data_IF_677237375930
#
_entry.id   IF_677237375930
#
_cell.length_a   1.000
_cell.length_b   1.000
_cell.length_c   1.000
_cell.angle_alpha   90.00
_cell.angle_beta   90.00
_cell.angle_gamma   90.00
#
_symmetry.space_group_name_H-M   'P 1'
#
loop_
_entity.id
_entity.type
_entity.pdbx_description
1 polymer ?
#
# COMPACT_ATOMS: atom_id res chain seq x y z
N UNK A 1 52.94 -40.00 69.25
CA UNK A 1 51.73 -40.41 68.74
C UNK A 1 50.20 -39.75 68.83
N UNK A 2 50.12 -38.44 68.12
CA UNK A 2 48.86 -37.89 67.86
C UNK A 2 48.33 -37.43 66.69
N UNK A 3 47.26 -37.87 66.17
CA UNK A 3 46.42 -37.86 64.96
C UNK A 3 45.84 -36.19 64.83
N UNK A 4 45.70 -35.32 64.22
CA UNK A 4 44.76 -33.92 64.18
C UNK A 4 44.31 -34.22 63.07
N UNK A 5 43.39 -34.03 62.53
CA UNK A 5 42.42 -34.56 61.45
C UNK A 5 42.60 -33.13 60.39
N UNK A 6 42.21 -33.74 59.42
CA UNK A 6 42.03 -32.71 58.16
C UNK A 6 40.50 -32.13 58.67
N UNK A 7 40.34 -30.58 58.39
CA UNK A 7 39.34 -29.42 58.67
C UNK A 7 39.02 -29.47 57.31
N UNK A 8 38.16 -30.18 56.58
CA UNK A 8 37.83 -30.19 55.11
C UNK A 8 36.95 -28.67 55.30
N UNK A 9 37.11 -27.54 54.64
CA UNK A 9 37.33 -26.24 53.98
C UNK A 9 35.20 -26.76 53.47
N UNK A 10 34.86 -26.24 54.21
CA UNK A 10 33.29 -26.63 54.00
C UNK A 10 32.28 -25.15 53.29
N UNK A 11 33.55 -23.84 53.22
CA UNK A 11 32.89 -22.76 52.66
C UNK A 11 32.39 -23.05 50.68
N UNK A 12 33.49 -23.84 50.26
CA UNK A 12 33.32 -23.83 48.78
C UNK A 12 32.12 -24.19 48.25
N UNK A 13 31.63 -25.55 49.08
CA UNK A 13 30.14 -26.09 48.73
C UNK A 13 29.28 -25.21 48.95
N UNK A 14 29.31 -24.58 49.85
CA UNK A 14 28.04 -23.73 49.95
C UNK A 14 27.93 -22.68 48.76
N UNK A 15 29.21 -22.16 48.22
CA UNK A 15 29.47 -20.53 46.85
C UNK A 15 28.80 -21.53 46.18
N UNK A 16 29.23 -22.84 45.86
CA UNK A 16 28.46 -23.48 44.56
C UNK A 16 27.06 -24.37 44.29
N UNK A 17 26.68 -24.16 45.56
CA UNK A 17 24.68 -24.10 45.75
C UNK A 17 23.96 -23.28 45.59
N UNK A 18 24.62 -22.44 45.86
CA UNK A 18 24.20 -20.94 45.92
C UNK A 18 23.76 -20.42 44.42
N UNK A 19 25.19 -20.78 43.85
CA UNK A 19 25.24 -20.30 42.09
C UNK A 19 24.18 -21.00 41.54
N UNK A 20 24.33 -22.57 41.78
CA UNK A 20 23.30 -23.41 41.00
C UNK A 20 21.97 -23.09 41.86
N UNK A 21 21.33 -22.38 42.51
CA UNK A 21 20.33 -21.63 42.95
C UNK A 21 20.23 -20.68 41.99
N UNK A 22 20.99 -19.89 42.45
CA UNK A 22 20.70 -18.52 41.39
C UNK A 22 20.51 -18.63 40.32
N UNK A 23 21.60 -19.21 39.53
CA UNK A 23 21.28 -20.01 37.98
C UNK A 23 20.18 -20.76 37.88
N UNK A 24 19.49 -21.47 38.55
CA UNK A 24 17.94 -22.16 38.14
C UNK A 24 17.07 -21.03 38.42
N UNK A 25 17.24 -19.87 39.41
CA UNK A 25 16.31 -19.30 39.28
C UNK A 25 15.73 -17.96 38.54
N UNK A 26 17.09 -17.77 37.88
CA UNK A 26 17.29 -17.37 36.23
C UNK A 26 16.30 -17.88 35.34
N UNK A 27 17.26 -19.19 35.21
CA UNK A 27 16.35 -19.91 34.02
C UNK A 27 14.74 -20.07 34.58
N UNK A 28 14.46 -20.00 35.57
CA UNK A 28 12.90 -20.52 35.70
C UNK A 28 12.40 -18.94 35.67
N UNK A 29 12.82 -17.80 36.12
CA UNK A 29 12.40 -16.49 35.43
C UNK A 29 12.29 -16.25 34.04
N UNK A 30 13.25 -16.78 33.45
CA UNK A 30 13.06 -16.58 32.17
C UNK A 30 12.14 -17.45 31.36
N UNK A 31 11.90 -18.66 32.08
CA UNK A 31 10.81 -19.39 31.35
C UNK A 31 9.54 -18.96 31.68
N UNK A 32 9.44 -18.69 32.74
CA UNK A 32 8.24 -17.47 33.38
C UNK A 32 7.79 -16.57 32.90
N UNK A 33 8.77 -16.17 32.22
CA UNK A 33 8.74 -14.72 31.42
C UNK A 33 8.34 -15.07 29.88
N UNK A 34 8.99 -16.17 29.37
CA UNK A 34 8.96 -16.72 27.42
C UNK A 34 7.29 -16.19 27.40
N UNK A 35 6.27 -16.38 28.34
CA UNK A 35 4.63 -16.53 27.52
C UNK A 35 4.49 -14.96 27.90
N UNK A 36 5.01 -14.08 28.31
CA UNK A 36 4.83 -12.62 28.24
C UNK A 36 5.27 -12.08 27.24
N UNK A 37 5.78 -13.07 26.68
CA UNK A 37 6.29 -11.88 24.76
C UNK A 37 5.03 -12.28 23.84
N UNK A 38 4.22 -11.52 24.06
CA UNK A 38 2.97 -11.79 23.03
C UNK A 38 4.27 -10.98 21.93
N UNK A 39 3.67 -12.17 20.67
CA UNK A 39 4.15 -11.12 19.49
C UNK A 39 2.90 -10.85 19.16
N UNK A 40 2.85 -9.68 19.21
CA UNK A 40 1.82 -8.62 18.44
C UNK A 40 2.07 -9.32 16.88
N UNK A 41 1.28 -10.33 16.53
CA UNK A 41 1.20 -10.47 15.09
C UNK A 41 0.43 -8.98 15.13
N UNK A 42 1.05 -7.58 14.21
CA UNK A 42 0.31 -7.05 13.68
C UNK A 42 -0.64 -7.51 12.69
N UNK A 43 -1.94 -7.85 12.94
CA UNK A 43 -2.80 -8.10 11.79
C UNK A 43 -2.33 -7.04 10.98
N UNK A 44 -1.86 -8.00 10.01
CA UNK A 44 -1.67 -6.94 8.44
C UNK A 44 -2.76 -6.47 8.15
N UNK A 45 -3.17 -5.09 8.14
CA UNK A 45 -4.25 -4.20 7.64
C UNK A 45 -4.06 -3.85 6.44
N UNK A 46 -3.11 -4.98 5.46
CA UNK A 46 -3.20 -4.73 4.01
C UNK A 46 -4.82 -5.10 3.58
N UNK A 47 -5.01 -3.71 2.92
CA UNK A 47 -6.21 -3.83 2.03
C UNK A 47 -6.18 -5.19 1.25
N UNK A 48 -6.68 -6.47 1.19
CA UNK A 48 -7.23 -7.61 0.11
C UNK A 48 -6.74 -7.09 -0.94
N UNK A 49 -5.69 -7.08 -1.88
CA UNK A 49 -4.92 -7.18 -3.10
C UNK A 49 -5.92 -8.11 -3.97
N UNK A 50 -6.87 -7.88 -4.67
CA UNK A 50 -7.62 -8.69 -5.66
C UNK A 50 -6.55 -9.27 -6.48
N UNK A 51 -6.61 -10.25 -6.85
CA UNK A 51 -6.18 -11.29 -7.91
C UNK A 51 -5.55 -10.53 -9.00
N UNK A 52 -4.19 -10.24 -9.59
CA UNK A 52 -3.82 -9.76 -10.35
C UNK A 52 -3.51 -8.37 -10.50
N UNK A 53 -4.01 -7.48 -9.36
CA UNK A 53 -3.34 -6.56 -9.36
C UNK A 53 -1.96 -6.28 -8.02
N UNK A 54 -1.00 -5.39 -8.25
CA UNK A 54 -0.36 -5.25 -7.52
C UNK A 54 0.41 -3.35 -7.42
N UNK A 55 0.71 -3.03 -5.96
CA UNK A 55 1.43 -1.86 -5.98
C UNK A 55 2.32 -1.56 -7.20
N UNK A 56 3.34 -2.74 -7.04
CA UNK A 56 4.54 -2.49 -7.94
C UNK A 56 4.50 -2.93 -9.15
N UNK A 57 2.95 -2.74 -10.25
CA UNK A 57 2.61 -3.30 -10.81
C UNK A 57 3.71 -2.57 -12.19
N UNK A 58 3.62 -0.83 -12.16
CA UNK A 58 4.51 -0.29 -13.07
C UNK A 58 5.62 -0.16 -12.44
N UNK A 59 6.61 -0.64 -11.67
CA UNK A 59 7.75 -0.27 -11.31
C UNK A 59 8.61 -0.53 -11.78
N UNK A 60 8.68 -1.39 -12.82
CA UNK A 60 9.90 -1.51 -14.27
C UNK A 60 9.51 -1.34 -15.28
N UNK A 61 8.28 -1.58 -15.53
CA UNK A 61 8.08 -0.79 -16.83
C UNK A 61 7.91 0.67 -17.13
N UNK A 62 7.77 1.36 -16.02
CA UNK A 62 7.32 3.13 -15.95
C UNK A 62 6.96 3.52 -14.58
N UNK A 63 8.73 3.30 -14.56
CA UNK A 63 9.04 3.86 -12.71
C UNK A 63 8.82 5.11 -12.42
N UNK A 64 8.54 6.35 -13.64
CA UNK A 64 7.86 7.56 -13.19
C UNK A 64 6.49 7.71 -13.17
N UNK A 65 5.62 6.67 -13.31
CA UNK A 65 4.35 7.01 -13.69
C UNK A 65 3.49 7.58 -12.80
N UNK A 66 3.43 7.67 -11.52
CA UNK A 66 2.71 8.33 -10.52
C UNK A 66 3.65 9.51 -10.77
N UNK A 67 4.85 10.02 -10.85
CA UNK A 67 5.67 11.43 -10.57
C UNK A 67 5.07 12.09 -11.53
N UNK A 68 4.66 11.90 -13.12
CA UNK A 68 4.32 12.37 -14.31
C UNK A 68 2.93 12.74 -13.71
N UNK A 69 2.09 11.66 -13.48
CA UNK A 69 0.36 12.15 -12.97
C UNK A 69 0.32 13.24 -12.00
N UNK A 70 1.20 12.88 -11.17
CA UNK A 70 0.95 14.14 -9.52
C UNK A 70 1.26 15.46 -9.85
N UNK A 71 2.52 15.77 -11.15
CA UNK A 71 3.29 16.69 -11.60
C UNK A 71 2.17 17.25 -12.01
N UNK A 72 1.23 16.75 -13.14
CA UNK A 72 0.68 17.67 -13.92
C UNK A 72 -0.61 17.58 -13.26
N UNK A 73 -1.23 16.89 -12.35
CA UNK A 73 -2.52 17.51 -11.77
C UNK A 73 -2.36 18.27 -11.03
N UNK A 74 -0.78 18.54 -9.79
CA UNK A 74 -0.60 19.94 -9.27
C UNK A 74 -0.95 20.82 -10.42
N UNK A 75 -0.67 21.28 -11.68
CA UNK A 75 -0.98 21.93 -12.41
C UNK A 75 -2.30 22.09 -13.05
N UNK A 76 -2.75 21.47 -12.98
CA UNK A 76 -4.92 21.54 -13.10
C UNK A 76 -4.74 22.06 -12.16
N UNK A 77 -4.97 21.86 -10.92
CA UNK A 77 -5.57 22.21 -9.89
C UNK A 77 -4.92 23.66 -9.38
N UNK A 78 -4.19 23.97 -9.86
CA UNK A 78 -3.80 25.18 -9.69
C UNK A 78 -4.40 26.26 -10.59
N UNK A 79 -4.56 25.76 -11.68
CA UNK A 79 -5.70 26.20 -12.19
C UNK A 79 -6.71 26.40 -12.12
N UNK A 80 -7.70 24.76 -11.76
CA UNK A 80 -8.94 24.85 -11.59
C UNK A 80 -9.08 23.51 -10.69
N UNK A 81 -9.23 23.66 -9.18
CA UNK A 81 -9.93 23.27 -7.84
C UNK A 81 -10.56 22.19 -8.42
N UNK A 82 -11.56 22.78 -9.07
CA UNK A 82 -13.34 21.95 -9.23
C UNK A 82 -12.76 20.41 -10.19
N UNK A 83 -11.19 20.20 -11.21
CA UNK A 83 -11.17 19.21 -11.61
C UNK A 83 -10.67 18.40 -10.75
N UNK A 84 -10.60 18.19 -9.11
CA UNK A 84 -9.85 17.47 -8.62
C UNK A 84 -11.16 16.48 -8.06
N UNK A 85 -12.63 17.28 -7.68
CA UNK A 85 -13.75 16.44 -7.50
C UNK A 85 -14.06 16.01 -8.90
N UNK A 86 -13.85 16.65 -9.83
CA UNK A 86 -14.53 15.96 -12.00
C UNK A 86 -13.73 14.40 -11.91
N UNK A 87 -12.28 14.25 -11.54
CA UNK A 87 -11.70 12.90 -11.63
C UNK A 87 -11.64 12.17 -11.14
N UNK A 88 -12.25 12.35 -9.46
CA UNK A 88 -13.10 11.56 -8.60
C UNK A 88 -13.98 11.10 -8.76
N UNK A 89 -15.19 11.89 -9.37
CA UNK A 89 -15.90 11.07 -9.33
C UNK A 89 -15.99 10.49 -11.01
N UNK A 90 -15.25 10.85 -11.82
CA UNK A 90 -14.84 9.86 -13.24
C UNK A 90 -14.72 8.40 -12.80
N UNK A 91 -13.70 8.23 -11.41
CA UNK A 91 -13.15 7.25 -11.40
C UNK A 91 -14.66 5.96 -10.62
N UNK A 92 -15.33 6.84 -9.76
CA UNK A 92 -16.54 6.11 -9.25
C UNK A 92 -17.49 5.66 -10.59
N UNK A 93 -17.60 6.56 -11.95
CA UNK A 93 -18.39 5.60 -12.79
C UNK A 93 -18.15 4.80 -13.27
N UNK A 94 -16.57 5.07 -13.80
CA UNK A 94 -15.96 4.01 -14.40
C UNK A 94 -16.31 2.63 -13.56
N UNK A 95 -15.68 2.33 -12.29
CA UNK A 95 -16.29 1.26 -11.25
C UNK A 95 -17.58 0.89 -10.80
N UNK A 96 -18.19 1.50 -11.48
CA UNK A 96 -19.85 1.35 -10.57
C UNK A 96 -20.49 0.69 -12.08
N UNK A 97 -20.00 1.00 -13.69
CA UNK A 97 -20.54 0.11 -14.70
C UNK A 97 -19.26 -0.77 -14.61
N UNK A 98 -20.06 -1.80 -14.82
CA UNK A 98 -19.16 -3.58 -14.93
C UNK A 98 -17.79 -3.46 -14.79
N UNK A 99 -17.30 -1.99 -14.24
CA UNK A 99 -15.77 -2.84 -13.58
C UNK A 99 -14.70 -1.48 -13.63
N UNK A 100 -13.90 -1.30 -13.07
CA UNK A 100 -12.82 -0.14 -13.24
C UNK A 100 -12.16 -0.60 -14.27
N UNK A 101 -12.14 -0.48 -15.63
CA UNK A 101 -11.94 -1.15 -16.93
C UNK A 101 -11.66 0.20 -17.96
N UNK A 102 -11.60 1.59 -17.65
CA UNK A 102 -11.36 2.19 -18.57
C UNK A 102 -12.92 2.44 -19.75
N UNK A 103 -14.08 1.76 -19.44
CA UNK A 103 -15.16 1.44 -21.05
C UNK A 103 -16.10 3.15 -20.56
N UNK A 104 -15.85 3.79 -19.43
CA UNK A 104 -16.28 5.57 -19.39
C UNK A 104 -15.77 5.99 -20.38
N UNK A 105 -14.39 5.78 -20.90
CA UNK A 105 -13.53 6.87 -21.30
C UNK A 105 -14.17 6.61 -22.84
N UNK A 106 -14.53 6.07 -23.25
CA UNK A 106 -15.05 5.19 -24.58
C UNK A 106 -15.48 6.16 -25.19
N UNK A 107 -15.23 7.05 -26.33
CA UNK A 107 -15.98 7.78 -26.88
C UNK A 107 -17.42 6.39 -28.05
N UNK A 108 -18.40 7.12 -28.24
CA UNK A 108 -19.15 5.85 -29.29
C UNK A 108 -18.44 5.47 -30.96
N UNK A 109 -18.84 4.97 -31.25
CA UNK A 109 -18.10 4.09 -32.68
C UNK A 109 -19.24 3.68 -33.64
N UNK A 110 -18.51 3.74 -34.64
CA UNK A 110 -20.00 3.55 -35.86
C UNK A 110 -21.09 2.20 -35.21
N UNK A 111 -20.68 1.47 -34.46
CA UNK A 111 -21.55 0.70 -33.83
C UNK A 111 -23.01 0.88 -32.63
N UNK A 112 -22.50 2.49 -32.24
CA UNK A 112 -23.57 3.11 -31.39
C UNK A 112 -22.92 3.87 -30.44
N UNK A 113 -23.75 4.39 -29.81
CA UNK A 113 -23.11 5.71 -28.53
C UNK A 113 -22.25 4.99 -27.58
N UNK A 114 -21.01 5.66 -26.95
CA UNK A 114 -20.81 4.83 -25.90
C UNK A 114 -20.67 5.51 -24.82
N UNK A 115 -19.98 4.92 -23.43
CA UNK A 115 -20.30 4.47 -22.77
C UNK A 115 -20.56 6.17 -21.56
N UNK A 116 -19.96 6.85 -22.27
CA UNK A 116 -20.28 9.03 -22.37
C UNK A 116 -21.04 9.05 -22.54
N UNK A 117 -21.79 8.76 -23.54
CA UNK A 117 -23.61 9.02 -23.76
C UNK A 117 -24.37 8.31 -22.74
N UNK A 118 -24.14 7.77 -21.83
CA UNK A 118 -24.82 7.04 -21.22
C UNK A 118 -25.35 8.10 -20.32
N UNK A 119 -26.94 8.08 -20.25
CA UNK A 119 -27.66 8.85 -18.73
C UNK A 119 -26.83 9.01 -17.71
N UNK A 120 -26.59 8.18 -17.33
CA UNK A 120 -25.61 8.37 -15.75
C UNK A 120 -24.22 9.32 -15.93
N UNK A 121 -23.62 8.73 -16.88
CA UNK A 121 -22.50 9.83 -17.60
C UNK A 121 -22.64 11.34 -18.25
N UNK A 122 -23.60 11.89 -18.61
CA UNK A 122 -24.11 12.73 -18.96
C UNK A 122 -23.56 13.90 -18.29
N UNK A 123 -23.22 13.95 -16.92
CA UNK A 123 -22.96 14.32 -16.03
C UNK A 123 -21.80 14.87 -15.41
N UNK A 124 -20.88 13.99 -16.07
CA UNK A 124 -19.66 14.01 -15.78
C UNK A 124 -18.99 15.35 -16.49
N UNK A 125 -17.56 15.61 -15.83
CA UNK A 125 -17.05 17.00 -16.48
C UNK A 125 -16.47 16.58 -17.83
N UNK A 126 -16.95 17.47 -19.15
CA UNK A 126 -16.20 16.80 -20.17
C UNK A 126 -14.68 17.29 -20.29
N UNK A 127 -14.34 18.16 -19.20
CA UNK A 127 -12.71 18.62 -18.62
C UNK A 127 -11.99 17.19 -18.07
N UNK A 128 -12.66 16.71 -17.43
CA UNK A 128 -12.02 15.35 -17.00
C UNK A 128 -11.63 14.36 -18.29
N UNK A 129 -12.23 13.60 -18.96
CA UNK A 129 -11.99 13.34 -20.59
C UNK A 129 -10.38 13.75 -20.30
N UNK A 130 -10.58 15.28 -21.09
CA UNK A 130 -9.72 15.78 -21.23
C UNK A 130 -8.32 15.96 -20.86
N UNK A 131 -8.60 15.61 -19.71
CA UNK A 131 -7.09 15.39 -18.27
C UNK A 131 -6.47 13.97 -18.40
N UNK A 132 -7.31 13.73 -18.59
CA UNK A 132 -7.17 11.68 -18.56
C UNK A 132 -6.32 11.49 -20.28
N UNK A 133 -6.83 11.96 -21.07
CA UNK A 133 -6.28 12.43 -22.23
C UNK A 133 -4.52 12.89 -21.80
N UNK A 134 -4.62 14.15 -21.65
CA UNK A 134 -3.39 14.41 -21.86
C UNK A 134 -2.46 13.81 -20.37
N UNK A 135 -2.74 13.41 -19.68
CA UNK A 135 -2.21 12.30 -18.47
C UNK A 135 -1.84 10.95 -19.66
N UNK A 136 -2.36 10.85 -20.20
CA UNK A 136 -2.14 9.34 -21.32
C UNK A 136 -0.92 9.61 -21.90
N UNK A 137 -1.06 10.80 -22.93
CA UNK A 137 -0.23 11.43 -23.65
C UNK A 137 0.98 11.29 -23.14
N UNK A 138 1.47 12.31 -21.54
CA UNK A 138 2.67 12.43 -20.78
C UNK A 138 3.42 10.66 -20.23
N UNK A 139 2.46 9.79 -20.48
CA UNK A 139 2.83 8.50 -19.51
C UNK A 139 3.19 8.29 -21.05
N UNK A 140 2.62 7.64 -22.06
CA UNK A 140 2.63 7.61 -23.70
C UNK A 140 4.03 8.07 -23.76
N UNK A 141 4.29 9.12 -23.77
CA UNK A 141 5.55 9.68 -24.03
C UNK A 141 6.94 9.26 -23.17
N UNK A 142 6.92 8.69 -21.89
CA UNK A 142 7.53 8.80 -21.07
C UNK A 142 8.29 7.59 -21.04
N UNK A 143 6.80 6.43 -21.60
CA UNK A 143 6.96 4.90 -21.16
C UNK A 143 6.67 3.65 -22.09
N UNK A 144 5.98 4.39 -23.44
CA UNK A 144 5.37 3.69 -24.38
C UNK A 144 3.73 3.10 -23.88
N UNK A 145 2.98 2.46 -24.76
CA UNK A 145 1.87 2.29 -24.33
C UNK A 145 1.71 0.82 -23.38
N UNK A 146 2.21 1.29 -21.94
CA UNK A 146 2.27 -0.10 -21.04
C UNK A 146 1.70 0.07 -19.83
N UNK A 147 0.87 1.59 -19.56
CA UNK A 147 -0.03 2.07 -18.55
C UNK A 147 -1.42 1.70 -19.11
N UNK A 148 -2.12 1.21 -18.54
CA UNK A 148 -4.04 1.50 -19.13
C UNK A 148 -4.58 2.56 -18.63
N UNK A 149 -5.80 2.89 -19.59
CA UNK A 149 -6.43 3.97 -19.01
C UNK A 149 -7.15 3.92 -17.50
N UNK A 150 -7.48 2.58 -17.30
CA UNK A 150 -8.07 2.48 -16.51
C UNK A 150 -7.39 2.57 -14.66
N UNK A 151 -6.03 2.41 -15.26
CA UNK A 151 -5.39 2.72 -13.61
C UNK A 151 -4.61 4.36 -13.66
N UNK A 152 -4.32 5.06 -15.03
CA UNK A 152 -4.73 6.30 -15.04
C UNK A 152 -5.69 7.03 -14.07
N UNK A 153 -6.97 6.45 -14.32
CA UNK A 153 -8.25 7.33 -13.67
C UNK A 153 -8.11 6.93 -12.49
N UNK A 154 -7.56 5.54 -12.17
CA UNK A 154 -7.21 4.91 -10.50
C UNK A 154 -6.33 6.28 -10.05
N UNK A 155 -4.98 6.35 -10.55
CA UNK A 155 -4.07 7.51 -10.03
C UNK A 155 -4.54 8.54 -9.95
N UNK A 156 -4.98 9.13 -10.74
CA UNK A 156 -5.67 10.75 -10.96
C UNK A 156 -6.94 11.00 -9.67
N UNK A 157 -7.75 9.60 -10.09
CA UNK A 157 -8.85 9.66 -8.63
C UNK A 157 -7.56 9.81 -7.41
N UNK A 158 -6.76 9.20 -7.15
CA UNK A 158 -6.18 9.26 -5.74
C UNK A 158 -5.11 10.19 -5.44
N UNK A 159 -4.80 11.41 -6.70
CA UNK A 159 -3.73 12.31 -6.71
C UNK A 159 -4.92 13.30 -6.31
N UNK A 160 -5.95 13.15 -6.42
CA UNK A 160 -7.52 14.36 -6.86
C UNK A 160 -7.74 14.03 -5.09
N UNK A 161 -7.34 13.08 -4.57
CA UNK A 161 -7.78 13.22 -3.16
C UNK A 161 -6.98 13.82 -2.01
N UNK A 162 -5.82 13.51 -2.39
CA UNK A 162 -4.52 13.92 -1.93
C UNK A 162 -3.62 15.10 -1.92
N UNK A 163 -3.73 15.84 -3.24
CA UNK A 163 -3.29 17.04 -3.79
C UNK A 163 -4.36 18.15 -3.14
#
# INVERSE_FOLDING_TARGET
MQRQGRKRNTKNLSMAKVTNSFVALLLISSLLLAPYLSISEAADNSVPIVSGLSWTFYKTSCPKLESIIRTQLKKVFDNDIGQAAGLLRLHFHDCFVQGCDGSVLLDGSASGPGEQQAPPNLSLRAKAFEIINDLRNRVEKACGRVVSCSDIVALAARDSVYL
#
